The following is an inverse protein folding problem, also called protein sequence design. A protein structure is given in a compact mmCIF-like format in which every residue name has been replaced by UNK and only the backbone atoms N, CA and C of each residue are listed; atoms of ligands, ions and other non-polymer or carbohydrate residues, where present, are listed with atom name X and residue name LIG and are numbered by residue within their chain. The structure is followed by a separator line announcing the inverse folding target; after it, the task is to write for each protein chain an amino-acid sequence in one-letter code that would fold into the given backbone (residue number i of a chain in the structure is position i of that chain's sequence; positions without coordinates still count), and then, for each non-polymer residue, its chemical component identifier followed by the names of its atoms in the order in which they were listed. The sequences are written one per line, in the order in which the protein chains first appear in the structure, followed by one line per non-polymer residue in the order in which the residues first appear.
data_IF_258673337808
#
_entry.id   IF_258673337808
#
_cell.length_a   1.000
_cell.length_b   1.000
_cell.length_c   1.000
_cell.angle_alpha   90.00
_cell.angle_beta   90.00
_cell.angle_gamma   90.00
#
_symmetry.space_group_name_H-M   'P 1'
#
loop_
_entity.id
_entity.type
_entity.pdbx_description
1 polymer ?
#
# COMPACT_ATOMS: atom_id res chain seq x y z
N UNK A 1 11.46 11.17 23.16
CA UNK A 1 11.00 11.48 21.97
C UNK A 1 12.14 12.99 21.67
N UNK A 2 13.09 12.24 21.56
CA UNK A 2 14.14 13.04 20.84
C UNK A 2 14.02 13.60 19.69
N UNK A 3 13.84 14.96 19.22
CA UNK A 3 13.91 15.59 17.85
C UNK A 3 14.79 15.05 16.63
N UNK A 4 14.57 14.23 15.54
CA UNK A 4 15.10 14.10 14.22
C UNK A 4 16.22 15.39 14.08
N UNK A 5 15.49 16.72 14.28
CA UNK A 5 16.08 18.31 14.27
C UNK A 5 15.86 18.57 14.80
N UNK A 6 17.27 19.16 15.55
CA UNK A 6 16.79 20.16 16.65
C UNK A 6 15.98 21.12 16.75
N UNK A 7 15.01 20.99 16.60
CA UNK A 7 13.92 22.60 16.14
C UNK A 7 12.46 21.88 16.36
N UNK A 8 12.24 22.45 17.96
CA UNK A 8 10.67 22.45 18.31
C UNK A 8 10.10 22.74 16.77
N UNK A 9 9.43 21.69 16.78
CA UNK A 9 8.63 22.23 15.49
C UNK A 9 7.42 22.28 15.99
N UNK A 10 6.14 23.11 15.85
CA UNK A 10 4.77 23.11 16.07
C UNK A 10 4.25 21.79 15.59
N UNK A 11 3.33 21.22 16.36
CA UNK A 11 2.61 20.27 15.91
C UNK A 11 1.49 20.50 14.22
N UNK A 12 1.02 21.15 14.21
CA UNK A 12 0.99 21.26 12.19
C UNK A 12 2.12 20.97 11.43
N UNK A 13 3.20 21.24 12.03
CA UNK A 13 4.89 21.17 10.99
C UNK A 13 5.14 19.53 11.36
N UNK A 14 5.11 18.91 12.28
CA UNK A 14 5.48 18.00 12.68
C UNK A 14 4.52 17.15 12.14
N UNK A 15 2.62 16.87 12.27
CA UNK A 15 2.07 16.19 10.95
C UNK A 15 1.93 16.37 9.31
N UNK A 16 2.37 17.71 9.31
CA UNK A 16 2.72 17.98 7.34
C UNK A 16 4.02 16.80 7.16
N UNK A 17 4.88 17.36 8.42
CA UNK A 17 6.50 16.05 7.73
C UNK A 17 6.09 14.69 7.86
N UNK A 18 5.45 14.17 8.81
CA UNK A 18 4.76 12.90 9.03
C UNK A 18 3.72 12.64 7.79
N UNK A 19 3.18 13.26 7.12
CA UNK A 19 2.19 13.09 5.97
C UNK A 19 3.26 12.96 4.57
N UNK A 20 4.01 14.08 4.52
CA UNK A 20 4.90 13.51 3.86
C UNK A 20 5.64 12.71 3.60
N UNK A 21 6.14 12.52 4.87
CA UNK A 21 7.35 11.36 4.79
C UNK A 21 6.19 9.87 4.73
N UNK A 22 5.09 10.14 4.98
CA UNK A 22 4.39 8.80 4.78
C UNK A 22 4.30 8.42 3.03
N UNK A 23 3.59 9.55 2.28
CA UNK A 23 3.68 9.47 1.23
C UNK A 23 4.65 9.46 0.16
N UNK A 24 5.57 9.71 0.46
CA UNK A 24 7.19 9.27 -0.14
C UNK A 24 7.57 7.88 0.54
N UNK A 25 7.08 7.32 1.51
CA UNK A 25 7.60 6.05 2.17
C UNK A 25 6.58 5.25 1.55
N UNK A 26 5.23 5.34 0.72
CA UNK A 26 4.60 4.77 0.20
C UNK A 26 4.86 4.75 -1.81
N UNK A 27 5.14 6.09 -2.50
CA UNK A 27 5.02 6.45 -3.29
C UNK A 27 6.65 5.98 -3.87
N UNK A 28 7.56 5.80 -3.44
CA UNK A 28 8.76 5.88 -3.98
C UNK A 28 9.27 4.28 -3.97
N UNK A 29 9.21 4.00 -3.18
CA UNK A 29 9.16 1.99 -3.22
C UNK A 29 8.22 0.94 -4.20
N UNK A 30 6.93 1.85 -4.18
CA UNK A 30 5.93 1.22 -4.88
C UNK A 30 6.70 1.49 -6.43
N UNK A 31 6.74 3.02 -6.80
CA UNK A 31 7.52 3.24 -8.28
C UNK A 31 9.01 2.16 -8.70
N UNK A 32 10.02 2.41 -7.77
CA UNK A 32 11.31 1.99 -7.50
C UNK A 32 10.39 -0.40 -7.73
N UNK A 33 9.84 -0.10 -7.50
CA UNK A 33 9.31 -1.73 -7.36
C UNK A 33 8.68 -1.94 -9.02
N UNK A 34 7.91 -1.20 -9.27
CA UNK A 34 7.06 -1.28 -10.69
C UNK A 34 8.87 -1.47 -11.72
N UNK A 35 9.24 -0.12 -11.53
CA UNK A 35 10.38 0.24 -12.95
C UNK A 35 11.00 -1.47 -12.66
N UNK A 36 11.69 -1.97 -11.44
CA UNK A 36 12.76 -2.89 -11.22
C UNK A 36 12.30 -3.59 -11.78
N UNK A 37 11.12 -3.99 -11.04
CA UNK A 37 10.63 -5.57 -11.12
C UNK A 37 9.97 -5.88 -12.11
N UNK A 38 8.86 -4.69 -12.48
CA UNK A 38 7.36 -5.10 -13.54
C UNK A 38 8.05 -4.85 -14.98
N UNK A 39 8.82 -3.71 -15.29
CA UNK A 39 9.65 -3.46 -16.44
C UNK A 39 10.80 -4.16 -16.88
N UNK A 40 11.49 -3.71 -16.21
CA UNK A 40 13.28 -4.65 -16.54
C UNK A 40 13.30 -5.91 -15.94
N UNK A 41 12.97 -6.68 -14.81
CA UNK A 41 13.48 -8.01 -14.60
C UNK A 41 12.41 -8.38 -15.12
N UNK A 42 11.26 -8.50 -15.49
CA UNK A 42 10.55 -9.74 -16.46
C UNK A 42 10.67 -8.93 -17.69
N UNK A 43 11.27 -8.58 -18.28
CA UNK A 43 11.43 -8.37 -19.44
C UNK A 43 12.89 -8.72 -19.88
N UNK A 44 13.89 -9.23 -18.72
CA UNK A 44 15.10 -9.53 -19.04
C UNK A 44 14.57 -11.01 -18.86
N UNK A 45 14.08 -11.69 -17.95
CA UNK A 45 13.55 -13.18 -17.87
C UNK A 45 12.57 -12.90 -19.23
N UNK A 46 12.08 -12.71 -20.31
CA UNK A 46 11.47 -12.71 -21.45
C UNK A 46 12.45 -12.72 -22.81
N UNK A 47 13.96 -12.41 -22.20
CA UNK A 47 14.97 -11.72 -23.35
C UNK A 47 14.73 -11.26 -24.14
N UNK A 48 13.77 -9.69 -23.60
CA UNK A 48 13.88 -8.93 -24.30
C UNK A 48 14.50 -7.40 -23.03
N UNK A 49 14.52 -6.12 -24.15
CA UNK A 49 14.47 -5.16 -23.33
C UNK A 49 13.03 -4.34 -22.79
N UNK A 50 13.23 -4.23 -21.48
CA UNK A 50 12.17 -3.33 -21.34
C UNK A 50 11.89 -1.92 -21.84
N UNK A 51 11.15 -1.24 -21.11
CA UNK A 51 10.95 0.46 -21.44
C UNK A 51 12.27 1.01 -21.85
N UNK A 52 12.98 1.32 -23.15
CA UNK A 52 14.52 2.19 -22.50
C UNK A 52 14.24 3.99 -23.58
N UNK A 53 12.75 4.45 -23.74
CA UNK A 53 12.56 5.41 -24.51
C UNK A 53 12.50 6.66 -23.46
N UNK A 54 11.95 6.33 -22.45
CA UNK A 54 11.61 7.28 -21.34
C UNK A 54 12.31 7.79 -20.53
N UNK A 55 13.69 8.58 -20.59
CA UNK A 55 14.67 9.05 -20.42
C UNK A 55 15.90 8.32 -20.05
N UNK A 56 17.28 8.00 -19.86
CA UNK A 56 18.31 7.16 -19.64
C UNK A 56 17.48 5.88 -19.15
N UNK A 57 17.60 4.37 -19.94
CA UNK A 57 16.96 3.16 -19.55
C UNK A 57 15.60 3.57 -19.68
N UNK A 58 14.78 3.98 -19.88
CA UNK A 58 13.36 4.29 -19.45
C UNK A 58 12.68 4.48 -18.23
N UNK A 59 13.28 5.42 -17.28
CA UNK A 59 14.00 5.70 -15.77
C UNK A 59 12.57 6.72 -15.82
N UNK A 60 12.29 7.39 -16.45
CA UNK A 60 11.11 8.20 -16.58
C UNK A 60 9.81 7.86 -16.74
N UNK A 61 9.61 6.34 -17.33
CA UNK A 61 8.98 5.73 -17.47
C UNK A 61 6.99 5.58 -16.75
N UNK A 62 7.54 5.68 -15.62
CA UNK A 62 6.62 5.72 -14.58
C UNK A 62 5.67 7.27 -14.61
N UNK A 63 6.76 8.34 -14.87
CA UNK A 63 6.26 9.71 -14.63
C UNK A 63 5.74 10.14 -16.28
N UNK A 64 5.92 9.43 -17.06
CA UNK A 64 5.48 9.34 -18.29
C UNK A 64 3.56 8.79 -18.54
N UNK A 65 4.01 7.34 -17.35
CA UNK A 65 2.19 6.86 -17.22
C UNK A 65 1.50 7.32 -16.34
N UNK A 66 2.11 8.29 -15.60
CA UNK A 66 0.91 9.05 -14.70
C UNK A 66 0.41 10.55 -15.67
N UNK A 67 0.97 11.02 -16.41
CA UNK A 67 1.38 12.27 -17.15
C UNK A 67 0.18 11.30 -18.33
N UNK A 68 0.46 10.88 -18.94
CA UNK A 68 -1.05 10.38 -19.77
C UNK A 68 -2.64 9.48 -18.73
N UNK A 69 -2.52 9.43 -17.62
CA UNK A 69 -3.44 9.16 -17.28
C UNK A 69 -4.31 10.71 -16.86
N UNK A 70 -3.70 11.43 -16.45
CA UNK A 70 -3.99 12.61 -16.15
C UNK A 70 -4.62 13.49 -17.38
N UNK A 71 -4.05 13.20 -19.03
CA UNK A 71 -4.56 13.33 -19.66
C UNK A 71 -6.34 12.70 -20.41
N UNK A 72 -6.05 11.66 -19.98
CA UNK A 72 -7.01 11.07 -20.24
C UNK A 72 -8.56 11.22 -19.67
N UNK A 73 -9.66 11.70 -20.76
CA UNK A 73 -11.09 11.37 -20.19
C UNK A 73 -11.33 10.37 -18.91
N UNK A 74 -11.96 11.02 -18.22
CA UNK A 74 -12.46 9.73 -17.44
C UNK A 74 -14.03 9.64 -17.82
N UNK A 75 -14.16 8.32 -18.35
CA UNK A 75 -15.34 7.82 -18.90
C UNK A 75 -15.71 6.67 -17.97
N UNK A 76 -17.33 7.07 -17.66
CA UNK A 76 -18.10 5.81 -16.77
C UNK A 76 -18.91 5.60 -16.96
N UNK A 77 -19.99 4.26 -17.11
CA UNK A 77 -20.98 3.55 -17.42
C UNK A 77 -22.04 4.35 -17.03
N UNK A 78 -23.36 4.56 -18.26
CA UNK A 78 -24.46 5.66 -17.86
C UNK A 78 -25.25 4.65 -16.91
N UNK A 79 -24.72 2.92 -16.69
CA UNK A 79 -26.08 2.50 -15.27
C UNK A 79 -24.86 2.19 -14.30
N UNK A 80 -23.94 3.18 -14.25
CA UNK A 80 -23.17 2.76 -13.10
C UNK A 80 -23.42 3.19 -12.39
N UNK A 81 -23.37 3.42 -10.56
CA UNK A 81 -23.54 4.13 -9.47
C UNK A 81 -22.34 5.02 -9.38
N UNK A 82 -21.88 5.79 -10.28
CA UNK A 82 -21.15 7.19 -10.15
C UNK A 82 -20.15 7.67 -9.38
N UNK A 83 -20.98 7.46 -7.98
CA UNK A 83 -20.18 7.89 -7.18
C UNK A 83 -19.51 7.04 -6.41
N UNK A 84 -20.20 5.67 -6.05
CA UNK A 84 -19.31 4.45 -5.36
C UNK A 84 -18.83 3.96 -6.33
N UNK A 85 -18.49 4.03 -7.45
CA UNK A 85 -17.68 3.53 -8.72
C UNK A 85 -16.44 4.87 -8.82
N UNK A 86 -16.70 5.70 -8.56
CA UNK A 86 -15.46 6.78 -8.52
C UNK A 86 -15.04 6.80 -6.59
N UNK A 87 -15.35 6.26 -5.83
CA UNK A 87 -14.96 6.21 -4.63
C UNK A 87 -14.20 4.40 -4.38
N UNK A 88 -14.43 3.76 -4.70
CA UNK A 88 -14.26 2.03 -4.42
C UNK A 88 -12.79 2.04 -4.69
N UNK A 89 -11.87 2.25 -5.72
CA UNK A 89 -10.40 2.82 -5.73
C UNK A 89 -9.72 3.28 -4.92
N UNK A 90 -10.23 4.54 -4.32
CA UNK A 90 -10.27 5.64 -3.08
C UNK A 90 -9.90 4.44 -1.67
N UNK A 91 -11.33 3.89 -1.51
CA UNK A 91 -11.09 3.47 -0.54
C UNK A 91 -9.93 2.30 -0.29
N UNK A 92 -9.71 1.51 -1.57
CA UNK A 92 -8.48 0.40 -1.57
C UNK A 92 -7.02 1.49 -1.46
N UNK A 93 -7.37 3.10 -2.15
CA UNK A 93 -5.95 3.51 -1.78
C UNK A 93 -5.59 4.00 -0.45
N UNK A 94 -6.63 4.51 0.19
CA UNK A 94 -6.61 5.13 1.65
C UNK A 94 -6.30 3.70 2.67
N UNK A 95 -6.28 2.73 2.50
CA UNK A 95 -6.35 1.32 3.25
C UNK A 95 -4.86 0.87 3.26
N UNK A 96 -4.10 1.47 2.01
CA UNK A 96 -2.80 0.79 1.50
C UNK A 96 -1.77 1.76 2.53
N UNK A 97 -2.45 3.16 2.08
CA UNK A 97 -1.39 4.42 2.90
C UNK A 97 -1.61 4.54 4.20
N UNK A 98 -2.89 3.82 4.77
CA UNK A 98 -2.93 3.68 6.78
C UNK A 98 -1.74 2.47 7.09
N UNK A 99 -1.61 1.41 6.22
CA UNK A 99 -0.59 0.19 6.86
C UNK A 99 0.65 1.09 6.95
N UNK A 100 1.33 2.10 6.14
CA UNK A 100 2.29 2.59 6.84
C UNK A 100 2.61 3.34 7.99
N UNK A 101 1.26 3.66 8.46
CA UNK A 101 1.24 4.17 9.94
C UNK A 101 1.88 3.23 10.73
N UNK A 102 1.92 1.93 10.90
CA UNK A 102 2.54 1.27 11.79
C UNK A 102 3.90 0.41 11.48
N UNK A 103 4.50 0.39 10.03
CA UNK A 103 5.55 -0.09 9.51
C UNK A 103 6.75 0.38 10.87
N UNK A 104 7.44 0.07 10.83
CA UNK A 104 9.21 0.60 12.02
C UNK A 104 10.31 0.52 10.54
N UNK A 105 10.77 1.76 9.84
CA UNK A 105 11.87 2.31 9.22
C UNK A 105 13.00 1.87 10.14
N UNK A 106 12.90 2.65 11.38
CA UNK A 106 14.03 2.63 11.86
C UNK A 106 13.99 2.65 13.81
N UNK A 107 15.19 2.48 14.63
CA UNK A 107 15.03 2.76 15.91
C UNK A 107 14.15 4.10 16.39
N UNK A 108 14.20 5.10 15.69
CA UNK A 108 13.56 6.61 15.69
C UNK A 108 12.66 6.75 14.45
N UNK A 109 12.58 6.23 13.61
CA UNK A 109 11.92 6.26 12.15
C UNK A 109 10.70 5.84 12.20
N UNK A 110 9.73 5.86 13.01
CA UNK A 110 8.74 5.61 12.88
C UNK A 110 7.62 6.61 12.78
N UNK A 111 5.83 6.26 12.33
CA UNK A 111 4.94 7.53 12.49
C UNK A 111 4.51 7.21 13.64
N UNK A 112 3.91 6.35 14.20
CA UNK A 112 3.21 6.13 15.82
C UNK A 112 4.09 4.75 16.46
N UNK A 113 3.56 4.92 17.61
CA UNK A 113 4.29 3.68 18.33
C UNK A 113 2.61 3.48 18.82
N UNK A 114 2.24 1.73 18.26
CA UNK A 114 0.76 1.30 18.21
C UNK A 114 1.03 -0.16 19.13
N UNK A 115 0.63 0.36 20.52
CA UNK A 115 0.55 -1.33 21.26
C UNK A 115 0.07 -2.62 20.42
N UNK A 116 -0.87 -2.30 19.68
CA UNK A 116 -1.65 -3.22 19.03
C UNK A 116 -1.47 -3.07 17.45
N UNK A 117 -0.23 -2.66 17.08
CA UNK A 117 0.37 -2.63 15.31
C UNK A 117 -0.10 -3.55 14.99
N UNK A 118 0.36 -4.47 15.01
CA UNK A 118 0.00 -5.96 13.89
C UNK A 118 -1.43 -6.34 14.13
N UNK A 119 -2.56 -6.17 14.96
CA UNK A 119 -3.65 -6.52 14.79
C UNK A 119 -4.29 -5.06 13.89
N UNK A 120 -3.74 -3.81 14.11
CA UNK A 120 -4.31 -2.73 13.54
C UNK A 120 -4.00 -2.94 11.96
N UNK A 121 -2.81 -3.77 11.31
CA UNK A 121 -2.20 -3.79 10.45
C UNK A 121 -3.13 -4.75 9.63
N UNK A 122 -3.52 -6.03 10.41
CA UNK A 122 -4.80 -7.03 10.17
C UNK A 122 -5.79 -6.45 9.61
N UNK A 123 -6.32 -5.56 10.65
CA UNK A 123 -7.58 -5.05 10.33
C UNK A 123 -7.67 -3.52 9.00
N UNK A 124 -6.76 -3.16 8.65
CA UNK A 124 -6.85 -1.96 7.41
C UNK A 124 -6.78 -3.02 6.07
N UNK A 125 -5.77 -3.79 6.83
CA UNK A 125 -5.63 -4.83 5.09
C UNK A 125 -7.08 -5.46 4.19
N UNK A 126 -7.73 -5.79 5.55
CA UNK A 126 -9.59 -6.17 5.37
C UNK A 126 -10.15 -5.09 4.71
N UNK A 127 -9.88 -4.02 4.60
CA UNK A 127 -10.79 -2.84 4.53
C UNK A 127 -10.74 -2.63 2.88
N UNK A 128 -9.31 -3.59 2.12
CA UNK A 128 -9.25 -3.04 0.96
C UNK A 128 -9.85 -4.25 0.06
N UNK A 129 -10.52 -5.14 0.45
CA UNK A 129 -11.50 -6.48 0.07
C UNK A 129 -12.71 -5.76 -0.19
N UNK A 130 -12.89 -4.89 0.92
CA UNK A 130 -14.43 -3.95 0.62
C UNK A 130 -14.40 -3.06 -0.44
N UNK A 131 -12.94 -2.30 -0.69
CA UNK A 131 -12.93 -1.63 -1.68
C UNK A 131 -13.22 -2.47 -3.84
N UNK A 132 -12.60 -3.31 -3.37
CA UNK A 132 -12.79 -4.36 -4.32
C UNK A 132 -14.73 -4.89 -4.78
N UNK A 133 -15.16 -5.19 -4.09
CA UNK A 133 -16.36 -5.86 -3.94
C UNK A 133 -17.51 -4.29 -4.42
N UNK A 134 -17.26 -3.38 -3.55
CA UNK A 134 -18.12 -2.01 -3.66
C UNK A 134 -17.62 -1.96 -5.42
N UNK A 135 -16.39 -1.89 -5.95
CA UNK A 135 -15.68 -1.48 -7.58
C UNK A 135 -16.73 -2.43 -8.35
N UNK A 136 -17.15 -3.83 -8.19
CA UNK A 136 -17.52 -5.00 -8.67
C UNK A 136 -18.99 -4.41 -9.04
N UNK A 137 -19.73 -4.52 -7.31
CA UNK A 137 -21.17 -3.88 -7.60
C UNK A 137 -21.55 -2.72 -8.24
N UNK A 138 -20.51 -1.64 -7.98
CA UNK A 138 -20.50 -0.23 -8.33
C UNK A 138 -20.82 0.00 -10.20
N UNK A 139 -20.30 -0.89 -10.99
CA UNK A 139 -19.66 -1.21 -12.43
C UNK A 139 -21.56 -1.40 -13.15
N UNK A 140 -22.53 -1.98 -12.50
CA UNK A 140 -23.48 -2.76 -13.15
C UNK A 140 -23.49 -3.40 -14.14
N UNK A 141 -22.53 -4.19 -13.99
CA UNK A 141 -21.88 -4.91 -15.19
C UNK A 141 -22.18 -6.57 -14.73
N UNK A 142 -22.47 -7.82 -15.33
CA UNK A 142 -22.80 -9.17 -14.82
C UNK A 142 -20.99 -9.94 -14.64
N UNK A 143 -20.12 -9.82 -15.71
CA UNK A 143 -18.67 -9.88 -15.69
C UNK A 143 -18.26 -9.11 -14.55
N UNK A 144 -18.36 -7.83 -14.61
CA UNK A 144 -17.58 -7.33 -13.63
C UNK A 144 -17.85 -7.71 -11.91
N UNK A 145 -19.26 -7.95 -11.77
CA UNK A 145 -19.47 -8.18 -10.59
C UNK A 145 -19.10 -9.82 -10.06
N UNK A 146 -18.80 -10.46 -11.00
CA UNK A 146 -18.65 -12.32 -10.96
C UNK A 146 -17.26 -12.04 -10.55
N UNK A 147 -16.43 -11.09 -11.48
CA UNK A 147 -15.06 -11.38 -11.09
C UNK A 147 -14.74 -10.57 -10.04
N UNK A 148 -15.32 -9.31 -9.67
CA UNK A 148 -14.90 -8.71 -8.44
C UNK A 148 -15.74 -9.68 -7.27
N UNK A 149 -16.31 -10.42 -7.00
CA UNK A 149 -17.00 -11.76 -6.16
C UNK A 149 -15.58 -12.80 -6.14
N UNK A 150 -15.14 -13.45 -7.00
CA UNK A 150 -14.15 -13.84 -7.18
C UNK A 150 -12.94 -13.58 -6.48
N UNK A 151 -12.47 -12.16 -7.06
CA UNK A 151 -11.44 -11.68 -6.56
C UNK A 151 -11.66 -11.68 -5.05
N UNK A 152 -12.36 -11.30 -4.21
CA UNK A 152 -13.20 -10.46 -2.99
C UNK A 152 -12.96 -12.47 -2.59
N UNK A 153 -13.54 -13.24 -2.85
CA UNK A 153 -12.97 -14.74 -2.51
C UNK A 153 -11.76 -15.05 -2.07
N UNK A 154 -11.04 -14.41 -2.94
CA UNK A 154 -9.16 -15.18 -3.17
C UNK A 154 -9.28 -14.80 -2.06
N UNK A 155 -9.43 -13.07 -1.69
CA UNK A 155 -8.41 -12.19 -0.59
C UNK A 155 -8.91 -12.66 0.55
N UNK A 156 -10.20 -13.03 1.07
CA UNK A 156 -10.59 -13.25 2.19
C UNK A 156 -10.12 -14.97 2.40
N UNK A 157 -9.58 -15.51 1.36
CA UNK A 157 -9.44 -16.88 1.69
C UNK A 157 -7.70 -16.57 2.03
N UNK A 158 -7.01 -16.13 1.46
CA UNK A 158 -5.56 -15.83 1.79
C UNK A 158 -5.54 -14.79 3.51
N UNK A 159 -6.60 -14.16 4.10
CA UNK A 159 -6.19 -13.45 5.15
C UNK A 159 -6.40 -14.71 6.50
N UNK A 160 -6.87 -15.40 6.59
CA UNK A 160 -6.52 -16.52 7.18
C UNK A 160 -5.12 -17.11 7.59
N UNK A 161 -4.72 -17.96 6.39
CA UNK A 161 -3.44 -18.11 6.29
C UNK A 161 -2.43 -17.06 7.24
N UNK A 162 -2.31 -15.88 6.40
CA UNK A 162 -1.77 -14.50 6.90
C UNK A 162 -1.88 -14.88 7.87
N UNK A 163 -3.00 -14.28 8.84
CA UNK A 163 -3.38 -14.14 10.55
C UNK A 163 -2.75 -15.14 11.12
N UNK A 164 -2.44 -16.70 10.66
CA UNK A 164 -1.91 -18.00 11.49
C UNK A 164 -1.02 -17.72 11.19
N UNK A 165 -0.20 -17.15 10.18
CA UNK A 165 1.19 -16.78 9.70
C UNK A 165 1.85 -15.92 10.96
N UNK A 166 1.74 -15.16 11.31
CA UNK A 166 1.59 -13.74 11.99
C UNK A 166 1.27 -13.68 13.48
N UNK A 167 0.66 -14.61 13.60
CA UNK A 167 0.20 -15.05 14.65
C UNK A 167 1.24 -16.05 16.25
N UNK A 168 1.99 -17.08 14.96
CA UNK A 168 3.19 -17.57 15.68
C UNK A 168 4.35 -16.27 15.82
N UNK A 169 4.72 -15.41 15.09
CA UNK A 169 5.34 -14.51 15.63
C UNK A 169 5.09 -13.37 16.67
N UNK A 170 4.08 -13.15 17.33
CA UNK A 170 3.67 -12.53 17.81
C UNK A 170 3.81 -13.24 19.77
N UNK A 171 3.53 -14.32 19.28
CA UNK A 171 3.57 -15.21 20.16
C UNK A 171 4.75 -14.85 20.84
N UNK A 172 5.96 -15.39 19.76
CA UNK A 172 7.30 -15.45 20.11
C UNK A 172 7.86 -14.47 20.78
N UNK A 173 7.54 -13.07 19.80
CA UNK A 173 7.86 -11.99 20.86
C UNK A 173 7.21 -11.26 21.45
N UNK A 174 6.23 -12.00 22.41
CA UNK A 174 5.37 -11.19 23.42
C UNK A 174 4.80 -10.24 23.52
N UNK A 175 4.37 -9.37 22.20
CA UNK A 175 4.19 -7.97 21.76
C UNK A 175 3.25 -8.11 20.65
N UNK A 176 2.29 -7.24 20.53
CA UNK A 176 1.94 -6.58 19.32
C UNK A 176 2.19 -5.73 18.64
N UNK A 177 3.20 -5.02 19.37
CA UNK A 177 3.96 -3.91 18.55
C UNK A 177 5.28 -4.61 17.80
N UNK A 178 4.93 -3.45 16.79
CA UNK A 178 5.89 -3.94 15.49
C UNK A 178 7.51 -3.59 15.80
N UNK A 179 7.52 -2.69 16.70
CA UNK A 179 9.32 -2.09 16.82
C UNK A 179 9.55 -2.99 18.12
N UNK A 180 8.65 -3.26 18.94
CA UNK A 180 9.27 -4.47 20.11
C UNK A 180 10.02 -5.57 19.62
N UNK A 181 8.79 -5.77 18.06
CA UNK A 181 9.26 -7.18 17.58
C UNK A 181 10.64 -7.09 16.93
N UNK A 182 10.42 -6.03 15.98
CA UNK A 182 12.06 -6.23 15.46
C UNK A 182 13.27 -5.80 16.66
N UNK A 183 13.07 -5.12 17.82
CA UNK A 183 13.66 -5.25 18.84
C UNK A 183 14.21 -6.45 19.15
N UNK A 184 13.00 -7.49 19.67
CA UNK A 184 13.11 -8.84 19.66
C UNK A 184 14.03 -9.76 19.62
N UNK A 185 14.25 -9.75 18.04
CA UNK A 185 15.01 -10.24 16.43
C UNK A 185 16.43 -9.34 16.85
N UNK A 186 16.74 -8.24 17.03
CA UNK A 186 18.05 -7.59 17.22
C UNK A 186 18.90 -7.90 17.88
N UNK A 187 17.97 -8.50 19.22
CA UNK A 187 18.83 -8.92 21.02
C UNK A 187 18.99 -10.09 20.63
N UNK A 188 18.73 -11.25 19.65
CA UNK A 188 18.55 -12.39 19.39
C UNK A 188 17.60 -13.31 20.41
N UNK A 189 16.67 -12.94 20.51
CA UNK A 189 15.47 -13.90 21.56
C UNK A 189 14.24 -13.49 21.01
#
# INVERSE_FOLDING_TARGET
MSPIIAVDLPYWAQSLLRVRGGTVAVLLPAGTIVYLFLFKMMSFMQSRLGPMEAGPYGSMQLFAEVGKWLQKEDIQPERADARIFKLAPLIVLVSTFLLVAVVPFGPDAYFTDFEAGVFYALAVSSISVLGILIAGWSSANKYSLLGGLRAAGQLIAYELPMVLAVVGVVIQAGTLNMQKIVFAQNNGE
#
